data_IF_718890651299
#
_entry.id   IF_718890651299
#
_cell.length_a   1.000
_cell.length_b   1.000
_cell.length_c   1.000
_cell.angle_alpha   90.00
_cell.angle_beta   90.00
_cell.angle_gamma   90.00
#
_symmetry.space_group_name_H-M   'P 1'
#
loop_
_entity.id
_entity.type
_entity.pdbx_description
1 polymer ?
#
# COMPACT_ATOMS: atom_id res chain seq x y z
N UNK A 1 3.91 5.92 -11.42
CA UNK A 1 4.04 5.98 -9.56
C UNK A 1 4.78 4.32 -9.34
N UNK A 2 5.46 4.25 -8.82
CA UNK A 2 6.24 3.33 -8.78
C UNK A 2 6.40 2.63 -7.34
N UNK A 3 5.99 1.74 -6.74
CA UNK A 3 6.16 1.49 -5.61
C UNK A 3 7.19 0.69 -5.08
N UNK A 4 7.97 0.93 -4.08
CA UNK A 4 9.42 -0.11 -3.94
C UNK A 4 8.97 -0.38 -2.20
N UNK A 5 8.37 -1.75 -2.23
CA UNK A 5 8.16 -2.15 -0.95
C UNK A 5 8.98 -2.89 0.30
N UNK A 6 9.02 -2.31 1.46
CA UNK A 6 9.82 -3.36 2.46
C UNK A 6 8.84 -3.98 3.60
N UNK A 7 9.14 -4.91 3.49
CA UNK A 7 7.60 -5.40 4.02
C UNK A 7 8.15 -5.79 5.88
N UNK A 8 7.69 -5.28 6.56
CA UNK A 8 8.19 -5.21 8.06
C UNK A 8 7.43 -6.30 8.91
N UNK A 9 8.10 -7.27 9.46
CA UNK A 9 7.28 -8.18 10.54
C UNK A 9 6.21 -7.69 11.24
N UNK A 10 4.86 -8.72 11.24
CA UNK A 10 3.59 -7.85 11.70
C UNK A 10 4.45 -8.00 13.33
N UNK A 11 3.87 -6.52 14.02
CA UNK A 11 3.13 -6.97 15.47
C UNK A 11 2.10 -7.69 15.62
N UNK A 12 1.47 -8.49 16.92
CA UNK A 12 0.70 -9.21 16.77
C UNK A 12 -0.77 -8.99 16.27
N UNK A 13 -1.14 -8.04 16.16
CA UNK A 13 -2.57 -7.70 15.39
C UNK A 13 -2.98 -6.66 14.00
N UNK A 14 -1.68 -6.57 13.38
CA UNK A 14 -1.20 -5.34 12.09
C UNK A 14 -0.49 -5.92 11.15
N UNK A 15 -0.72 -5.96 9.92
CA UNK A 15 0.79 -5.84 9.08
C UNK A 15 1.10 -4.29 7.89
N UNK A 16 2.11 -4.11 8.54
CA UNK A 16 2.51 -2.90 8.14
C UNK A 16 3.77 -2.77 6.60
N UNK A 17 3.17 -2.35 5.97
CA UNK A 17 3.52 -2.22 4.81
C UNK A 17 4.37 -0.82 4.67
N UNK A 18 5.47 -0.88 4.64
CA UNK A 18 6.53 0.41 4.50
C UNK A 18 6.47 0.62 2.74
N UNK A 19 6.16 1.49 1.71
CA UNK A 19 6.29 1.62 0.48
C UNK A 19 7.09 3.23 0.47
N UNK A 20 7.79 2.79 -0.81
CA UNK A 20 8.10 4.50 -1.32
C UNK A 20 7.08 4.84 -2.38
N UNK A 21 6.64 5.82 -2.04
CA UNK A 21 5.72 6.40 -3.28
C UNK A 21 6.24 7.28 -4.17
N UNK A 22 6.26 7.05 -5.27
CA UNK A 22 7.25 8.20 -6.43
C UNK A 22 6.12 8.50 -7.29
N UNK A 23 5.79 10.07 -6.96
CA UNK A 23 4.82 10.55 -7.88
C UNK A 23 6.05 11.51 -9.24
N UNK A 24 5.69 10.72 -10.28
CA UNK A 24 6.95 11.06 -11.53
C UNK A 24 5.71 12.19 -12.37
N UNK A 25 4.33 12.39 -11.94
CA UNK A 25 3.85 13.03 -12.83
C UNK A 25 4.30 14.48 -12.40
N UNK A 26 3.42 15.51 -13.81
CA UNK A 26 3.89 17.08 -13.40
C UNK A 26 2.60 17.33 -12.68
N UNK A 27 1.57 16.57 -12.23
CA UNK A 27 0.51 17.03 -11.13
C UNK A 27 0.44 16.49 -9.85
N UNK A 28 0.22 17.39 -8.89
CA UNK A 28 0.14 16.60 -7.59
C UNK A 28 -1.08 15.37 -7.99
N UNK A 29 -0.93 14.29 -6.62
CA UNK A 29 -1.53 13.14 -6.48
C UNK A 29 -2.74 13.21 -5.08
N UNK A 30 -3.99 12.77 -5.08
CA UNK A 30 -4.27 12.31 -4.13
C UNK A 30 -4.98 11.69 -4.07
N UNK A 31 -4.83 10.41 -2.85
CA UNK A 31 -5.48 9.04 -2.83
C UNK A 31 -7.32 9.20 -2.49
N UNK A 32 -8.25 9.08 -3.15
CA UNK A 32 -9.59 9.23 -2.69
C UNK A 32 -9.99 7.44 -2.79
N UNK A 33 -10.28 7.22 -1.30
CA UNK A 33 -10.84 5.57 -1.63
C UNK A 33 -9.94 5.10 -2.15
N UNK A 34 -8.65 4.73 -2.08
CA UNK A 34 -7.85 4.18 -3.13
C UNK A 34 -7.77 2.66 -2.53
N UNK A 35 -8.33 1.48 -3.13
CA UNK A 35 -8.51 0.12 -2.51
C UNK A 35 -6.85 -0.08 -2.62
N UNK A 36 -6.02 -0.70 -2.29
CA UNK A 36 -4.75 -1.04 -2.28
C UNK A 36 -5.02 -2.92 -1.76
N UNK A 37 -4.25 -3.15 -2.64
CA UNK A 37 -4.23 -5.05 -2.46
C UNK A 37 -2.76 -5.44 -2.03
N UNK A 38 -2.51 -6.25 -1.20
CA UNK A 38 -1.08 -6.50 -0.82
C UNK A 38 -1.09 -8.78 -1.13
N UNK A 39 -0.81 -8.57 -2.28
CA UNK A 39 -0.55 -9.95 -2.84
C UNK A 39 0.51 -10.86 -2.76
N UNK A 40 0.18 -12.44 -2.84
CA UNK A 40 1.77 -13.31 -2.14
C UNK A 40 1.52 -14.43 -3.50
N UNK A 41 2.31 -14.40 -4.05
CA UNK A 41 2.16 -15.77 -4.92
C UNK A 41 0.97 -15.78 -5.72
N UNK A 42 0.69 -14.35 -6.19
CA UNK A 42 -0.47 -13.78 -7.14
C UNK A 42 -1.80 -13.70 -6.50
N UNK A 43 -2.00 -14.46 -4.75
CA UNK A 43 -3.00 -14.41 -4.30
C UNK A 43 -2.97 -13.17 -3.43
N UNK A 44 -4.07 -12.59 -2.85
CA UNK A 44 -4.96 -11.24 -2.46
C UNK A 44 -5.17 -12.24 -1.22
N UNK A 45 -3.63 -11.82 -0.53
CA UNK A 45 -3.44 -11.92 1.18
C UNK A 45 -4.04 -10.89 1.65
N UNK A 46 -3.85 -9.47 1.74
CA UNK A 46 -4.87 -8.59 2.18
C UNK A 46 -5.19 -7.37 1.12
N UNK A 47 -6.32 -6.65 1.82
CA UNK A 47 -6.79 -5.89 0.67
C UNK A 47 -7.72 -4.44 2.05
N UNK A 48 -7.71 -3.53 1.62
CA UNK A 48 -8.07 -1.95 2.19
C UNK A 48 -8.10 -1.67 1.49
N UNK A 49 -9.20 -0.36 1.66
CA UNK A 49 -9.21 1.45 0.82
C UNK A 49 -8.84 1.92 1.63
N UNK A 50 -7.74 3.06 1.55
CA UNK A 50 -7.27 4.05 2.31
C UNK A 50 -7.85 5.40 1.49
N UNK A 51 -7.75 6.08 1.94
CA UNK A 51 -7.96 7.55 1.80
C UNK A 51 -7.43 8.08 2.94
N UNK A 52 -5.85 8.89 2.61
CA UNK A 52 -5.03 9.30 3.46
C UNK A 52 -5.39 10.75 3.12
N UNK A 53 -5.20 11.69 4.22
CA UNK A 53 -5.58 13.14 3.97
C UNK A 53 -4.48 13.92 3.68
N UNK A 54 -3.95 13.16 2.64
CA UNK A 54 -2.46 14.08 2.07
C UNK A 54 -1.97 13.86 0.68
N UNK A 55 -1.94 14.98 0.05
CA UNK A 55 -1.44 14.83 -1.19
C UNK A 55 0.15 15.11 -1.28
N UNK A 56 0.25 14.32 -2.66
CA UNK A 56 1.52 13.69 -3.06
C UNK A 56 2.16 14.62 -4.36
N UNK A 57 2.88 15.49 -3.61
CA UNK A 57 3.17 16.70 -4.68
C UNK A 57 4.18 16.00 -6.17
N UNK A 58 3.76 16.97 -7.11
CA UNK A 58 4.51 16.42 -8.31
C UNK A 58 6.17 16.01 -8.19
N UNK A 59 6.67 15.54 -8.86
CA UNK A 59 7.66 14.90 -8.98
C UNK A 59 8.88 14.70 -7.61
N UNK A 60 7.51 13.85 -6.77
CA UNK A 60 8.26 13.65 -5.24
C UNK A 60 8.67 12.48 -5.04
N UNK A 61 8.91 11.78 -4.12
CA UNK A 61 9.57 11.08 -3.47
C UNK A 61 8.93 10.97 -2.11
N UNK A 62 7.84 10.62 -1.33
CA UNK A 62 8.09 10.23 -0.27
C UNK A 62 7.50 8.59 0.33
N UNK A 63 7.95 8.59 1.77
CA UNK A 63 7.56 7.09 2.45
C UNK A 63 6.37 7.21 2.91
N UNK A 64 5.90 6.09 2.66
CA UNK A 64 4.60 5.88 3.38
C UNK A 64 4.19 4.46 4.04
N UNK A 65 3.50 4.19 5.26
CA UNK A 65 3.44 3.16 5.82
C UNK A 65 2.03 2.74 5.83
N UNK A 66 1.58 2.06 5.00
CA UNK A 66 -0.16 1.43 4.75
C UNK A 66 0.16 0.41 6.04
N UNK A 67 -1.26 0.45 7.01
CA UNK A 67 -1.31 -0.57 7.99
C UNK A 67 -2.63 -1.19 7.68
N UNK A 68 -2.50 -2.40 7.33
CA UNK A 68 -3.61 -3.46 7.40
C UNK A 68 -4.11 -3.94 8.69
N UNK A 69 -5.38 -3.16 8.85
CA UNK A 69 -6.19 -3.87 9.91
C UNK A 69 -6.74 -4.84 9.70
N UNK A 70 -6.71 -5.53 11.56
CA UNK A 70 -7.22 -6.72 11.69
C UNK A 70 -8.55 -7.00 10.70
N UNK A 71 -8.68 -8.31 9.88
CA UNK A 71 -9.97 -8.90 8.90
C UNK A 71 -9.82 -8.30 7.64
N UNK A 72 -8.62 -7.41 7.14
CA UNK A 72 -8.16 -7.07 6.04
C UNK A 72 -7.18 -8.46 5.55
N UNK A 73 -6.81 -9.30 6.59
CA UNK A 73 -5.87 -9.92 5.71
C UNK A 73 -5.90 -11.35 6.72
N UNK A 74 -5.29 -12.54 6.22
CA UNK A 74 -5.57 -13.80 6.34
C UNK A 74 -4.25 -14.53 7.29
N UNK A 75 -4.62 -14.58 8.15
CA UNK A 75 -3.98 -15.00 10.17
C UNK A 75 -2.66 -15.73 9.45
N UNK A 76 -2.93 -16.89 9.01
CA UNK A 76 -2.54 -18.37 8.85
C UNK A 76 -1.66 -17.97 7.24
N UNK A 77 -1.28 -17.70 6.93
CA UNK A 77 -0.40 -17.59 5.62
C UNK A 77 1.24 -16.78 6.24
N UNK A 78 2.08 -17.23 5.06
CA UNK A 78 3.45 -16.50 5.02
C UNK A 78 2.82 -15.00 4.51
N UNK A 79 3.33 -14.14 5.61
CA UNK A 79 3.17 -12.84 4.88
C UNK A 79 3.88 -12.08 4.09
N UNK A 80 5.50 -13.02 3.80
CA UNK A 80 7.07 -12.86 2.85
C UNK A 80 6.82 -12.33 1.48
N UNK A 81 8.16 -11.47 0.78
CA UNK A 81 7.68 -11.65 -0.72
C UNK A 81 6.37 -11.20 -1.44
N UNK A 82 5.60 -10.36 -0.12
CA UNK A 82 3.95 -9.94 -1.36
C UNK A 82 4.30 -8.78 -2.31
N UNK A 83 3.36 -8.49 -3.18
CA UNK A 83 4.06 -7.51 -3.97
C UNK A 83 2.58 -6.19 -3.50
N UNK A 84 2.49 -5.20 -3.11
CA UNK A 84 1.59 -4.02 -3.11
C UNK A 84 1.11 -3.57 -4.52
N UNK A 85 -0.22 -3.56 -4.73
CA UNK A 85 -1.03 -3.24 -6.12
C UNK A 85 -1.79 -1.86 -5.92
N UNK A 86 -1.54 -1.01 -6.26
CA UNK A 86 -3.01 0.35 -6.23
C UNK A 86 -4.24 -0.22 -7.44
N UNK A 87 -5.52 -0.45 -7.15
CA UNK A 87 -6.49 -0.90 -7.90
C UNK A 87 -7.23 0.47 -8.15
N UNK A 88 -7.25 0.56 -9.75
CA UNK A 88 -8.11 1.16 -10.58
C UNK A 88 -6.96 3.18 -11.10
N UNK A 89 -7.88 4.03 -11.37
CA UNK A 89 -7.23 5.15 -12.06
C UNK A 89 -7.12 6.09 -11.18
N UNK A 90 -6.08 6.71 -10.56
CA UNK A 90 -4.96 7.96 -9.92
C UNK A 90 -5.77 9.33 -10.83
N UNK A 91 -6.95 9.62 -9.82
CA UNK A 91 -7.42 10.99 -10.55
C UNK A 91 -5.85 12.55 -10.14
#
# INVERSE_FOLDING_TARGET
MHFTLAGKKPSRRTIDCCSLIHNTCKQDISFHNQKLTYSIHDKIFAEHTFSPPITIEKQTSMPWTFIFPVGSFNINEEFSNGILKIEGEIQ
#
